data_IF_820988810558
#
_entry.id   IF_820988810558
#
_cell.length_a   1.000
_cell.length_b   1.000
_cell.length_c   1.000
_cell.angle_alpha   90.00
_cell.angle_beta   90.00
_cell.angle_gamma   90.00
#
_symmetry.space_group_name_H-M   'P 1'
#
loop_
_entity.id
_entity.type
_entity.pdbx_description
1 polymer ?
#
# COMPACT_ATOMS: atom_id res chain seq x y z
N UNK A 1 -22.56 -3.59 0.43
CA UNK A 1 -22.00 -3.91 -0.84
C UNK A 1 -20.44 -3.82 -0.52
N UNK A 2 -20.35 -4.83 -1.53
CA UNK A 2 -18.48 -4.50 -1.96
C UNK A 2 -18.40 -4.32 -3.55
N UNK A 3 -17.39 -3.33 -3.30
CA UNK A 3 -16.86 -2.70 -4.77
C UNK A 3 -15.66 -3.35 -4.81
N UNK A 4 -14.83 -3.85 -6.38
CA UNK A 4 -13.76 -4.36 -6.31
C UNK A 4 -12.85 -3.72 -7.54
N UNK A 5 -12.30 -3.03 -7.38
CA UNK A 5 -11.52 -2.29 -8.90
C UNK A 5 -9.97 -2.46 -8.72
N UNK A 6 -9.56 -3.09 -9.97
CA UNK A 6 -8.61 -3.70 -10.30
C UNK A 6 -7.80 -2.44 -11.15
N UNK A 7 -6.60 -1.81 -10.73
CA UNK A 7 -6.18 -1.07 -11.42
C UNK A 7 -5.23 -1.33 -12.50
N UNK A 8 -4.95 -0.51 -13.09
CA UNK A 8 -3.94 -1.17 -14.64
C UNK A 8 -2.51 -0.21 -13.85
N UNK A 9 -1.66 -1.00 -13.28
CA UNK A 9 -0.33 -0.67 -12.80
C UNK A 9 1.04 -1.48 -13.13
N UNK A 10 0.60 -1.09 -14.61
CA UNK A 10 1.39 -1.77 -15.46
C UNK A 10 2.45 -3.10 -15.27
N UNK A 11 3.45 -3.56 -14.74
CA UNK A 11 3.90 -4.95 -14.19
C UNK A 11 3.17 -4.73 -13.04
N UNK A 12 3.10 -4.24 -12.23
CA UNK A 12 2.37 -4.30 -11.00
C UNK A 12 1.05 -4.62 -10.55
N UNK A 13 0.67 -4.79 -9.36
CA UNK A 13 -1.13 -4.70 -9.16
C UNK A 13 -1.18 -4.10 -8.28
N UNK A 14 -2.26 -3.27 -8.57
CA UNK A 14 -3.25 -2.63 -7.45
C UNK A 14 -4.74 -2.91 -7.25
N UNK A 15 -5.38 -3.09 -6.40
CA UNK A 15 -6.95 -3.88 -6.35
C UNK A 15 -7.12 -2.79 -4.50
N UNK A 16 -8.61 -2.22 -5.61
CA UNK A 16 -9.02 -1.62 -4.44
C UNK A 16 -10.51 -2.15 -4.06
N UNK A 17 -10.51 -2.52 -2.88
CA UNK A 17 -11.48 -3.39 -2.08
C UNK A 17 -12.67 -1.95 -1.29
N UNK A 18 -13.78 -1.70 -1.81
CA UNK A 18 -14.36 -0.90 -0.80
C UNK A 18 -15.87 -1.75 -0.47
N UNK A 19 -15.86 -1.61 1.40
CA UNK A 19 -16.83 -2.08 1.60
C UNK A 19 -17.86 -0.95 2.12
N UNK A 20 -19.09 -0.99 1.60
CA UNK A 20 -20.13 0.53 1.70
C UNK A 20 -20.66 0.17 2.42
N UNK A 21 -20.92 0.78 3.65
CA UNK A 21 -21.65 0.18 4.77
C UNK A 21 -22.34 1.49 4.92
N UNK A 22 -23.48 1.85 6.04
CA UNK A 22 -24.33 2.92 6.08
C UNK A 22 -23.76 3.97 7.14
N UNK A 23 -22.85 3.16 7.77
CA UNK A 23 -22.25 4.13 8.92
C UNK A 23 -20.71 4.93 8.35
N UNK A 24 -20.00 3.54 7.69
CA UNK A 24 -19.18 3.99 7.56
C UNK A 24 -18.57 3.45 5.99
N UNK A 25 -17.25 4.10 4.96
CA UNK A 25 -17.05 2.87 3.94
C UNK A 25 -15.87 2.34 4.56
N UNK A 26 -15.39 1.50 4.17
CA UNK A 26 -14.08 0.99 4.57
C UNK A 26 -13.16 0.56 2.83
N UNK A 27 -12.11 0.80 3.01
CA UNK A 27 -11.43 1.09 1.66
C UNK A 27 -10.04 -0.34 2.14
N UNK A 28 -10.20 -1.08 1.50
CA UNK A 28 -8.97 -1.93 1.22
C UNK A 28 -7.98 -1.41 0.00
N UNK A 29 -6.90 -1.36 -0.14
CA UNK A 29 -5.42 -1.97 -1.08
C UNK A 29 -4.66 -2.48 -1.23
N UNK A 30 -4.26 -3.40 -2.04
CA UNK A 30 -3.86 -4.24 -2.02
C UNK A 30 -2.83 -4.37 -3.19
N UNK A 31 -1.52 -3.86 -2.29
CA UNK A 31 0.04 -3.97 -3.45
C UNK A 31 -0.76 -2.48 -4.29
N UNK A 32 0.34 -1.18 -4.48
CA UNK A 32 0.53 -0.22 -4.91
C UNK A 32 1.10 0.16 -6.29
N UNK A 33 1.49 -0.87 -7.05
CA UNK A 33 2.02 -0.49 -8.29
C UNK A 33 3.59 -0.41 -7.83
N UNK A 34 3.75 -0.25 -9.27
CA UNK A 34 5.67 0.10 -9.37
C UNK A 34 5.55 1.48 -8.97
N UNK A 35 6.75 1.92 -9.14
CA UNK A 35 7.15 3.50 -9.27
C UNK A 35 6.47 4.06 -10.50
N UNK A 36 6.45 3.50 -11.57
CA UNK A 36 6.47 4.61 -12.26
C UNK A 36 4.61 4.67 -12.37
N UNK A 37 3.84 3.80 -11.37
CA UNK A 37 2.41 4.16 -11.10
C UNK A 37 2.04 5.05 -10.31
N UNK A 38 2.85 6.00 -9.35
CA UNK A 38 3.02 6.90 -8.69
C UNK A 38 1.76 7.67 -8.31
N UNK A 39 1.35 8.21 -9.80
CA UNK A 39 0.53 9.44 -10.07
C UNK A 39 -0.87 8.61 -9.82
N UNK A 40 -0.90 7.35 -10.31
CA UNK A 40 -2.51 6.90 -10.46
C UNK A 40 -2.91 6.17 -9.13
N UNK A 41 -1.46 5.86 -8.27
CA UNK A 41 -1.71 5.70 -6.97
C UNK A 41 -2.18 6.59 -6.23
N UNK A 42 -1.28 7.49 -6.56
CA UNK A 42 -1.81 9.30 -5.74
C UNK A 42 -3.29 9.91 -5.75
N UNK A 43 -3.65 9.20 -6.91
CA UNK A 43 -4.96 9.86 -7.65
C UNK A 43 -6.05 8.97 -7.22
N UNK A 44 -5.73 7.55 -6.66
CA UNK A 44 -6.87 6.50 -6.23
C UNK A 44 -6.82 7.37 -4.46
N UNK A 45 -5.24 7.71 -4.10
CA UNK A 45 -5.74 7.90 -2.46
C UNK A 45 -6.78 9.66 -2.39
N UNK A 46 -6.05 10.21 -3.17
CA UNK A 46 -7.23 11.64 -3.23
C UNK A 46 -8.33 11.39 -3.17
N UNK A 47 -8.99 10.53 -4.17
CA UNK A 47 -10.32 10.30 -4.29
C UNK A 47 -10.85 9.80 -2.79
N UNK A 48 -10.30 9.00 -2.53
CA UNK A 48 -10.38 8.08 -0.89
C UNK A 48 -10.41 9.73 0.14
N UNK A 49 -9.27 10.36 -0.32
CA UNK A 49 -9.59 11.07 0.77
C UNK A 49 -10.28 12.43 0.56
N UNK A 50 -10.97 12.87 -0.36
CA UNK A 50 -12.03 14.38 -1.28
C UNK A 50 -12.95 13.39 -0.86
N UNK A 51 -13.27 12.19 -0.52
CA UNK A 51 -14.54 11.69 -0.24
C UNK A 51 -14.58 11.62 1.32
N UNK A 52 -13.84 12.30 2.40
CA UNK A 52 -13.48 12.23 3.93
C UNK A 52 -13.91 10.56 4.32
N UNK A 53 -12.87 9.89 3.63
CA UNK A 53 -12.84 8.33 3.74
C UNK A 53 -11.14 8.26 3.74
N UNK A 54 -10.81 6.98 4.82
CA UNK A 54 -9.56 6.48 4.78
C UNK A 54 -9.05 5.17 4.13
N UNK A 55 -7.56 5.42 4.03
CA UNK A 55 -7.57 4.19 3.85
C UNK A 55 -7.29 3.01 4.78
N UNK A 56 -8.22 2.06 5.40
CA UNK A 56 -8.51 1.37 6.33
C UNK A 56 -7.17 0.36 6.79
N UNK A 57 -6.83 -0.26 5.30
CA UNK A 57 -5.87 -1.22 5.41
C UNK A 57 -4.96 -1.27 4.19
N UNK A 58 -3.76 -1.19 3.88
CA UNK A 58 -3.12 -1.20 2.84
C UNK A 58 -2.31 -2.68 2.76
N UNK A 59 -2.33 -3.62 1.96
CA UNK A 59 -1.87 -5.00 1.98
C UNK A 59 -0.68 -5.28 0.81
N UNK A 60 0.90 -5.38 1.13
CA UNK A 60 1.68 -5.69 0.54
C UNK A 60 2.05 -7.45 0.49
N UNK A 61 1.31 -7.52 -0.79
CA UNK A 61 1.35 -9.25 -0.66
C UNK A 61 2.96 -10.06 -1.16
N UNK A 62 3.84 -8.92 -1.67
CA UNK A 62 4.84 -9.50 -1.92
C UNK A 62 5.34 -7.98 -1.65
N UNK A 63 7.09 -8.35 -1.46
CA UNK A 63 8.05 -6.95 -1.13
C UNK A 63 8.58 -6.73 -2.49
N UNK A 64 8.39 -7.23 -3.82
CA UNK A 64 9.07 -7.05 -5.03
C UNK A 64 8.76 -5.63 -5.07
N UNK A 65 9.41 -4.57 -5.85
CA UNK A 65 9.22 -3.44 -6.35
C UNK A 65 8.21 -3.38 -7.01
N UNK A 66 7.54 -3.92 -7.66
CA UNK A 66 6.08 -4.01 -8.17
C UNK A 66 4.89 -3.75 -7.34
N UNK A 67 5.18 -3.32 -6.43
CA UNK A 67 3.88 -4.07 -5.80
C UNK A 67 4.25 -2.72 -4.27
N UNK A 68 5.36 -2.29 -4.07
CA UNK A 68 5.64 -1.13 -3.10
C UNK A 68 5.93 -0.18 -3.60
N UNK A 69 6.77 0.23 -4.75
CA UNK A 69 7.60 1.12 -5.35
C UNK A 69 6.36 2.38 -4.93
N UNK A 70 5.22 2.37 -5.71
CA UNK A 70 3.62 3.13 -5.91
C UNK A 70 3.88 4.19 -3.98
N UNK A 71 3.84 3.09 -3.40
CA UNK A 71 3.21 3.83 -2.06
C UNK A 71 4.58 4.64 -1.01
N UNK A 72 5.95 3.84 -1.70
CA UNK A 72 7.35 4.79 -0.91
C UNK A 72 7.18 6.00 -1.53
N UNK A 73 6.87 6.02 -2.98
CA UNK A 73 6.92 7.39 -3.63
C UNK A 73 5.74 8.34 -3.28
N UNK A 74 4.75 7.57 -2.52
CA UNK A 74 3.56 8.47 -2.21
C UNK A 74 3.66 8.90 -0.41
N UNK A 75 4.45 7.99 -0.26
CA UNK A 75 4.82 8.17 1.37
C UNK A 75 5.18 9.29 1.76
N UNK A 76 6.78 9.58 0.70
CA UNK A 76 7.64 10.59 0.89
C UNK A 76 7.32 11.90 0.31
N UNK A 77 6.16 12.13 -0.54
CA UNK A 77 5.30 13.44 -0.77
C UNK A 77 4.34 13.49 0.10
N UNK A 78 3.54 12.99 0.66
CA UNK A 78 2.45 13.31 1.29
C UNK A 78 3.01 13.32 2.84
N UNK A 79 2.59 14.66 3.53
CA UNK A 79 2.77 14.56 4.97
C UNK A 79 1.26 14.24 6.06
N UNK A 80 0.18 14.16 4.99
CA UNK A 80 -1.15 13.65 5.65
C UNK A 80 -1.32 12.15 6.08
N UNK A 81 -1.36 11.79 7.06
CA UNK A 81 -1.68 10.66 7.53
C UNK A 81 -2.89 9.94 6.97
N UNK A 82 -3.41 9.21 5.97
CA UNK A 82 -4.50 8.88 6.03
C UNK A 82 -4.58 7.43 5.55
N UNK A 83 -3.82 6.69 6.08
CA UNK A 83 -3.35 5.17 5.65
C UNK A 83 -3.59 4.95 7.74
N UNK A 84 -4.27 3.68 7.93
CA UNK A 84 -4.97 3.45 9.40
C UNK A 84 -3.80 2.02 10.10
N UNK A 85 -3.58 1.27 8.76
CA UNK A 85 -2.87 -0.09 9.17
C UNK A 85 -2.16 0.01 7.75
N UNK A 86 -1.00 -0.97 7.98
CA UNK A 86 -0.67 -1.88 6.89
C UNK A 86 0.19 -3.26 7.26
N UNK A 87 -0.37 -3.83 6.06
CA UNK A 87 0.25 -5.09 6.09
C UNK A 87 1.22 -5.52 5.52
N UNK A 88 2.49 -6.41 5.81
CA UNK A 88 3.34 -6.72 4.95
C UNK A 88 3.59 -7.84 4.68
N UNK A 89 3.48 -8.85 3.54
CA UNK A 89 3.55 -10.25 3.67
C UNK A 89 4.93 -10.77 3.18
N UNK A 90 5.66 -11.57 3.80
CA UNK A 90 6.90 -12.01 3.69
C UNK A 90 7.74 -11.80 4.63
N UNK A 91 7.81 -11.63 5.45
CA UNK A 91 8.73 -10.77 6.72
C UNK A 91 9.49 -11.78 7.23
N UNK A 92 8.87 -13.06 7.54
CA UNK A 92 9.51 -13.77 8.55
C UNK A 92 10.09 -15.45 7.89
N UNK A 93 10.06 -15.88 5.99
CA UNK A 93 10.32 -16.44 5.98
C UNK A 93 11.89 -16.66 5.11
N UNK A 94 12.19 -17.94 4.67
CA UNK A 94 13.60 -18.05 4.30
C UNK A 94 13.24 -17.37 2.66
N UNK A 95 12.51 -17.35 1.73
CA UNK A 95 12.41 -16.18 1.19
C UNK A 95 13.42 -15.51 0.82
N UNK A 96 13.79 -14.56 2.03
CA UNK A 96 14.62 -13.32 1.80
C UNK A 96 15.89 -14.11 1.27
N UNK A 97 16.63 -15.07 0.98
CA UNK A 97 17.12 -16.03 0.11
C UNK A 97 17.20 -15.37 -1.05
N UNK A 98 16.17 -15.50 -1.45
CA UNK A 98 16.05 -15.40 -3.00
C UNK A 98 15.97 -14.11 -3.19
N UNK A 99 15.73 -13.29 -2.26
CA UNK A 99 15.17 -11.80 -3.11
C UNK A 99 16.70 -10.85 -3.02
N UNK A 100 16.20 -10.17 -4.52
CA UNK A 100 17.06 -9.35 -4.34
C UNK A 100 17.83 -7.79 -3.31
N UNK A 101 18.70 -7.70 -3.00
CA UNK A 101 19.38 -7.08 -2.21
C UNK A 101 18.29 -5.47 -2.12
N UNK A 102 18.09 -4.85 -3.00
CA UNK A 102 17.51 -3.44 -3.16
C UNK A 102 16.03 -3.79 -2.86
N UNK A 103 15.16 -4.94 -3.10
CA UNK A 103 13.90 -4.98 -2.83
C UNK A 103 13.95 -5.24 -1.67
N UNK A 104 14.64 -5.86 -0.65
CA UNK A 104 14.85 -5.86 1.16
C UNK A 104 14.89 -4.42 1.49
N UNK A 105 16.09 -3.67 0.90
CA UNK A 105 15.79 -1.81 0.90
C UNK A 105 14.75 -1.23 0.81
N UNK A 106 13.95 -1.67 -0.17
CA UNK A 106 13.08 -1.10 -0.29
C UNK A 106 11.79 -0.84 0.74
N UNK A 107 11.87 -2.30 1.17
CA UNK A 107 10.77 -3.17 2.25
C UNK A 107 11.72 -2.18 3.77
N UNK A 108 12.61 -1.97 4.23
CA UNK A 108 13.21 -1.15 5.07
C UNK A 108 13.27 0.25 5.04
N UNK A 109 13.25 0.61 3.89
CA UNK A 109 12.73 2.01 3.51
C UNK A 109 11.47 2.47 3.89
N UNK A 110 10.36 1.54 3.21
CA UNK A 110 8.73 1.62 3.30
C UNK A 110 8.69 2.12 5.02
N UNK A 111 8.89 0.65 5.54
CA UNK A 111 8.75 0.33 7.14
C UNK A 111 9.36 1.63 7.93
N UNK A 112 10.33 2.30 7.50
CA UNK A 112 11.11 3.49 8.12
C UNK A 112 9.98 4.90 7.98
N UNK A 113 9.71 4.80 6.91
CA UNK A 113 8.62 5.90 6.59
C UNK A 113 7.36 5.42 6.88
N UNK A 114 7.02 5.06 7.44
CA UNK A 114 5.23 4.62 7.79
C UNK A 114 5.84 4.76 9.07
N UNK A 115 6.26 4.36 10.05
CA UNK A 115 7.27 4.17 11.34
C UNK A 115 7.40 6.23 11.19
N UNK A 116 8.43 6.55 11.02
CA UNK A 116 7.97 8.39 10.75
C UNK A 116 6.58 8.95 10.70
N UNK A 117 5.75 8.45 9.95
CA UNK A 117 4.37 9.09 9.69
C UNK A 117 3.36 8.13 11.34
N UNK A 118 3.99 7.82 11.88
CA UNK A 118 2.98 6.78 13.27
C UNK A 118 1.93 5.86 12.06
N UNK A 119 2.12 5.11 11.22
CA UNK A 119 1.26 4.46 10.53
C UNK A 119 2.07 3.05 11.26
N UNK A 120 0.58 2.17 11.48
CA UNK A 120 1.27 0.95 12.40
C UNK A 120 1.17 -0.25 10.75
N UNK A 121 2.36 -0.74 11.05
CA UNK A 121 3.20 -2.12 10.03
C UNK A 121 2.75 -3.31 10.99
N UNK A 122 1.95 -4.37 10.37
CA UNK A 122 2.00 -5.82 10.85
C UNK A 122 2.69 -6.59 9.76
N UNK A 123 3.06 -7.80 9.97
CA UNK A 123 3.71 -8.51 9.34
C UNK A 123 2.79 -10.17 9.65
N UNK A 124 1.39 -10.54 9.33
CA UNK A 124 1.02 -11.56 9.54
C UNK A 124 1.38 -12.43 8.75
N UNK A 125 1.29 -13.19 9.67
CA UNK A 125 1.56 -15.15 9.51
C UNK A 125 1.14 -15.82 8.69
#
# INVERSE_FOLDING_TARGET
>A
MIEIKVLQAYRGDCIWVRCLEESENINIIIDSGTATFKNEFKNLVEEIENNKERINLLVFSHIDNDHIKGCIKYVKEKSKKIIDNVWINGSGSNVYSDIQEHSINNVQQLITLLGEKDIPVETPV
#
